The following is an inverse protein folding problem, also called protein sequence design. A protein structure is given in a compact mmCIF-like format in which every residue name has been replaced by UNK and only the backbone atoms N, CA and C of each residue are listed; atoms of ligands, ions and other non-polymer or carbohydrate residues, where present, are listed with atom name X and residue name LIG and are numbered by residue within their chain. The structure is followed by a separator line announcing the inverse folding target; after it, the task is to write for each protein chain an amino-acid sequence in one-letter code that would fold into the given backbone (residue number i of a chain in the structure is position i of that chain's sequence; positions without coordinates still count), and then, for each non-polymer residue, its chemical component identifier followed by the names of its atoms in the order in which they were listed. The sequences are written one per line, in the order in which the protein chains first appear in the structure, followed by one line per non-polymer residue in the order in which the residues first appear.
data_IF_942276768628
#
_entry.id   IF_942276768628
#
_cell.length_a   1.000
_cell.length_b   1.000
_cell.length_c   1.000
_cell.angle_alpha   90.00
_cell.angle_beta   90.00
_cell.angle_gamma   90.00
#
_symmetry.space_group_name_H-M   'P 1'
#
loop_
_entity.id
_entity.type
_entity.pdbx_description
1 polymer ?
#
# COMPACT_ATOMS: atom_id res chain seq x y z
N UNK A 1 -23.25 -16.52 2.27
CA UNK A 1 -21.31 -16.35 2.42
C UNK A 1 -21.14 -15.87 4.20
N UNK A 2 -20.89 -16.62 5.25
CA UNK A 2 -20.45 -16.41 6.06
C UNK A 2 -19.72 -15.33 6.15
N UNK A 3 -19.64 -14.39 6.66
CA UNK A 3 -18.38 -13.46 7.18
C UNK A 3 -18.09 -14.24 7.92
N UNK A 4 -16.36 -13.86 7.85
CA UNK A 4 -15.35 -15.53 9.11
C UNK A 4 -15.19 -14.48 10.40
N UNK A 5 -15.25 -13.26 10.70
CA UNK A 5 -15.86 -12.38 11.60
C UNK A 5 -16.56 -12.59 12.52
N UNK A 6 -16.21 -13.33 13.54
CA UNK A 6 -17.34 -14.28 14.36
C UNK A 6 -17.37 -12.51 15.36
N UNK A 7 -17.45 -11.36 15.04
CA UNK A 7 -17.94 -9.92 16.23
C UNK A 7 -18.92 -9.98 16.24
N UNK A 8 -19.56 -9.27 17.63
CA UNK A 8 -20.53 -9.31 17.70
C UNK A 8 -21.36 -8.36 17.22
N UNK A 9 -22.59 -8.03 17.31
CA UNK A 9 -23.88 -7.67 16.49
C UNK A 9 -23.93 -5.84 16.44
N UNK A 10 -22.76 -5.38 16.90
CA UNK A 10 -23.15 -3.97 17.20
C UNK A 10 -21.55 -3.45 17.15
N UNK A 11 -21.05 -4.59 15.61
CA UNK A 11 -19.60 -3.72 15.19
C UNK A 11 -20.14 -3.04 14.06
N UNK A 12 -19.18 -1.88 14.10
CA UNK A 12 -19.28 -1.32 12.57
C UNK A 12 -18.21 -1.98 11.94
N UNK A 13 -19.30 -1.82 10.45
CA UNK A 13 -18.74 -2.78 9.46
C UNK A 13 -18.13 -1.54 7.85
N UNK A 14 -17.11 -2.44 7.32
CA UNK A 14 -16.31 -1.45 6.52
C UNK A 14 -16.48 -1.94 5.09
N UNK A 15 -16.09 -1.38 3.71
CA UNK A 15 -15.99 -1.71 2.46
C UNK A 15 -15.67 -0.01 2.24
N UNK A 16 -15.59 -0.34 0.68
CA UNK A 16 -15.48 0.89 -0.34
C UNK A 16 -16.81 2.03 -0.12
N UNK A 17 -17.71 1.56 -0.04
CA UNK A 17 -18.95 2.71 0.23
C UNK A 17 -18.46 3.82 1.01
N UNK A 18 -17.78 3.35 2.63
CA UNK A 18 -17.82 3.86 3.64
C UNK A 18 -16.32 4.35 4.48
N UNK A 19 -15.52 4.33 3.60
CA UNK A 19 -13.94 4.34 4.18
C UNK A 19 -13.92 5.49 4.70
N UNK A 20 -14.64 6.55 4.14
CA UNK A 20 -14.32 8.15 3.95
C UNK A 20 -14.83 8.00 5.44
N UNK A 21 -15.44 7.47 6.04
CA UNK A 21 -16.14 7.54 7.41
C UNK A 21 -15.08 6.59 8.67
N UNK A 22 -13.93 6.34 8.11
CA UNK A 22 -12.74 5.10 8.86
C UNK A 22 -12.92 6.52 9.94
N UNK A 23 -12.44 5.36 11.30
CA UNK A 23 -12.09 6.27 12.29
C UNK A 23 -10.63 6.62 12.08
N UNK A 24 -9.72 7.54 13.51
CA UNK A 24 -8.58 8.47 12.27
C UNK A 24 -7.64 7.33 12.73
N UNK A 25 -7.32 6.10 13.35
CA UNK A 25 -6.67 4.99 13.71
C UNK A 25 -6.05 4.40 12.06
N UNK A 26 -7.21 4.59 10.98
CA UNK A 26 -6.78 4.14 10.21
C UNK A 26 -6.06 5.21 8.69
N UNK A 27 -6.20 6.22 9.25
CA UNK A 27 -5.34 7.13 8.42
C UNK A 27 -4.35 7.26 7.82
N UNK A 28 -3.31 7.99 6.28
CA UNK A 28 -2.62 7.41 6.10
C UNK A 28 -1.48 7.89 6.99
N UNK A 29 -1.34 8.87 7.25
CA UNK A 29 -0.75 9.20 8.71
C UNK A 29 -0.53 8.45 9.78
N UNK A 30 -1.17 7.52 10.41
CA UNK A 30 -1.44 6.12 10.82
C UNK A 30 -0.41 4.71 10.52
N UNK A 31 -1.10 4.49 9.50
CA UNK A 31 -0.82 3.23 8.68
C UNK A 31 0.38 2.51 8.58
N UNK A 32 1.71 3.85 8.56
CA UNK A 32 2.90 3.46 8.74
C UNK A 32 3.30 2.81 10.42
N UNK A 33 2.47 2.71 11.06
CA UNK A 33 2.73 2.43 12.23
C UNK A 33 2.01 1.36 13.03
N UNK A 34 1.56 0.79 11.43
CA UNK A 34 1.04 -0.93 11.21
C UNK A 34 1.95 -1.67 10.76
N UNK A 35 2.31 -1.20 9.99
CA UNK A 35 3.81 -2.22 9.55
C UNK A 35 4.55 -2.96 10.33
N UNK A 36 4.37 -4.39 10.19
CA UNK A 36 4.77 -5.17 10.94
C UNK A 36 6.50 -6.29 10.03
N UNK A 37 6.90 -6.71 11.20
CA UNK A 37 8.14 -7.71 10.65
C UNK A 37 9.33 -6.74 10.28
N UNK A 38 10.59 -6.74 9.83
CA UNK A 38 11.68 -6.32 9.60
C UNK A 38 11.64 -4.74 8.99
N UNK A 39 10.62 -4.50 8.55
CA UNK A 39 10.54 -3.03 8.37
C UNK A 39 9.60 -2.34 9.65
N UNK A 40 9.14 -2.55 10.03
CA UNK A 40 8.82 -1.74 11.40
C UNK A 40 10.18 -1.53 12.09
N UNK A 41 11.41 -2.28 12.24
CA UNK A 41 12.63 -2.13 12.81
C UNK A 41 13.30 -1.45 11.73
N UNK A 42 13.22 -0.62 10.34
CA UNK A 42 14.30 -0.41 9.63
C UNK A 42 13.70 1.34 9.80
N UNK A 43 13.94 1.63 9.95
CA UNK A 43 13.59 3.06 10.69
C UNK A 43 13.84 3.90 9.17
N UNK A 44 14.66 4.18 8.61
CA UNK A 44 15.03 4.43 6.71
C UNK A 44 13.51 4.16 6.02
N UNK A 45 13.20 2.58 5.80
CA UNK A 45 11.97 1.95 5.15
C UNK A 45 10.99 2.81 5.80
N UNK A 46 10.76 3.24 7.08
CA UNK A 46 9.44 3.46 7.81
C UNK A 46 9.61 5.57 7.35
N UNK A 47 10.54 5.98 7.39
CA UNK A 47 10.66 7.24 6.91
C UNK A 47 10.64 7.77 5.25
N UNK A 48 10.64 6.53 4.43
CA UNK A 48 10.27 6.20 2.95
C UNK A 48 8.80 5.82 2.80
N UNK A 49 8.31 5.00 3.35
CA UNK A 49 6.74 4.98 3.45
C UNK A 49 6.05 6.03 3.59
N UNK A 50 6.16 6.77 4.66
CA UNK A 50 5.54 8.04 5.37
C UNK A 50 5.72 9.09 4.76
N UNK A 51 7.22 9.01 4.02
CA UNK A 51 6.91 10.39 2.78
C UNK A 51 6.49 10.32 1.43
N UNK A 52 6.18 8.79 1.04
CA UNK A 52 5.70 8.39 -0.08
C UNK A 52 4.08 8.73 0.42
N UNK A 53 3.82 8.30 1.42
CA UNK A 53 2.01 8.38 1.52
C UNK A 53 1.75 9.72 1.87
N UNK A 54 2.54 10.79 2.41
CA UNK A 54 2.18 11.89 2.58
C UNK A 54 2.76 13.10 2.40
N UNK A 55 3.25 13.09 1.54
CA UNK A 55 4.20 13.96 0.39
C UNK A 55 5.15 15.13 1.39
N UNK A 56 5.22 15.07 2.71
CA UNK A 56 5.71 15.90 3.62
C UNK A 56 6.85 15.67 4.43
N UNK A 57 7.66 16.23 3.83
CA UNK A 57 9.54 16.10 4.03
C UNK A 57 10.69 16.10 3.82
N UNK A 58 11.86 16.14 3.69
CA UNK A 58 12.36 15.61 3.00
C UNK A 58 12.69 14.40 2.77
N UNK A 59 13.72 14.04 1.54
CA UNK A 59 13.61 12.72 1.40
C UNK A 59 14.75 11.81 2.53
N UNK A 60 14.46 10.60 3.32
CA UNK A 60 15.03 10.02 4.01
C UNK A 60 16.12 9.77 3.01
N UNK A 61 17.84 10.01 3.88
CA UNK A 61 19.29 9.30 2.76
C UNK A 61 19.89 8.42 3.72
N UNK A 62 20.17 7.58 3.00
CA UNK A 62 20.78 6.52 3.74
C UNK A 62 22.08 7.37 4.44
N UNK A 63 23.13 6.43 5.05
CA UNK A 63 23.62 7.06 6.51
C UNK A 63 25.48 6.72 5.69
N UNK A 64 26.05 7.54 5.16
CA UNK A 64 26.71 7.48 4.37
C UNK A 64 26.74 8.09 2.59
N UNK A 65 25.22 8.28 2.15
CA UNK A 65 25.39 9.24 0.84
C UNK A 65 25.96 10.35 0.99
N UNK A 66 27.25 10.10 -0.50
CA UNK A 66 27.90 11.89 -0.79
C UNK A 66 26.29 12.70 -0.99
N UNK A 67 26.32 13.89 -0.24
CA UNK A 67 25.43 15.33 0.23
C UNK A 67 25.37 15.53 -1.90
N UNK A 68 26.42 15.14 -2.74
CA UNK A 68 26.18 15.39 -4.07
C UNK A 68 25.61 14.28 -5.30
N UNK A 69 24.90 13.01 -4.58
CA UNK A 69 24.00 12.41 -5.00
C UNK A 69 22.53 13.19 -5.54
N UNK A 70 22.48 13.23 -6.13
CA UNK A 70 20.83 14.17 -6.52
C UNK A 70 20.01 13.01 -6.12
N UNK A 71 19.29 12.76 -5.34
CA UNK A 71 18.24 12.49 -4.75
C UNK A 71 17.48 11.43 -5.98
N UNK A 72 17.99 10.20 -6.42
CA UNK A 72 17.73 9.62 -7.05
C UNK A 72 16.30 9.54 -7.59
N UNK A 73 15.86 9.88 -8.74
CA UNK A 73 14.28 10.42 -8.83
C UNK A 73 13.45 9.41 -8.25
N UNK A 74 13.28 9.99 -6.96
CA UNK A 74 11.69 9.74 -6.36
C UNK A 74 11.22 10.39 -6.89
N UNK A 75 10.96 11.12 -7.99
CA UNK A 75 9.58 12.19 -8.87
C UNK A 75 8.82 12.03 -7.75
N UNK A 76 9.05 13.54 -7.79
CA UNK A 76 8.04 14.12 -7.16
C UNK A 76 6.97 14.31 -7.52
N UNK A 77 6.36 13.36 -7.24
CA UNK A 77 5.01 12.70 -8.01
C UNK A 77 3.60 13.40 -6.98
N UNK A 78 3.09 14.23 -7.91
CA UNK A 78 1.83 14.56 -7.34
C UNK A 78 0.81 13.21 -7.46
N UNK A 79 1.16 12.17 -6.46
CA UNK A 79 0.19 11.01 -6.46
C UNK A 79 -0.79 11.48 -5.49
N UNK A 80 -2.09 11.27 -6.00
CA UNK A 80 -3.16 11.57 -5.24
C UNK A 80 -3.09 9.96 -4.34
N UNK A 81 -2.58 10.03 -3.58
CA UNK A 81 -2.36 8.36 -2.62
C UNK A 81 -3.73 9.22 -1.18
N UNK A 82 -4.70 8.97 -1.46
CA UNK A 82 -5.89 8.68 -0.70
C UNK A 82 -6.19 7.27 0.17
N UNK A 83 -6.45 7.25 1.09
CA UNK A 83 -6.69 6.30 2.30
C UNK A 83 -7.48 5.29 1.23
N UNK A 84 -8.63 5.66 0.70
CA UNK A 84 -9.35 4.65 -0.15
C UNK A 84 -8.74 3.52 -0.95
N UNK A 85 -7.94 4.74 -1.84
CA UNK A 85 -7.40 4.25 -3.00
C UNK A 85 -5.77 2.97 -2.22
N UNK A 86 -5.52 3.58 -1.13
CA UNK A 86 -4.42 2.48 -0.54
C UNK A 86 -5.44 0.94 -0.26
N UNK A 87 -6.54 1.40 0.38
CA UNK A 87 -7.30 0.05 1.17
C UNK A 87 -7.99 -0.72 -0.30
N UNK A 88 -8.53 -0.27 -1.30
CA UNK A 88 -8.78 -0.78 -2.83
C UNK A 88 -7.25 -1.50 -3.08
N UNK A 89 -6.44 -1.15 -2.90
CA UNK A 89 -5.12 -1.94 -3.87
C UNK A 89 -5.13 -2.76 -2.87
N UNK A 90 -4.51 -3.06 -0.94
CA UNK A 90 -4.34 -3.67 0.03
C UNK A 90 -5.57 -5.57 -0.18
N UNK A 91 -6.98 -4.65 -0.94
CA UNK A 91 -8.05 -5.62 -1.16
C UNK A 91 -7.36 -6.42 -2.40
N UNK A 92 -7.19 -5.49 -3.26
CA UNK A 92 -6.99 -6.15 -4.96
C UNK A 92 -5.30 -6.88 -5.05
N UNK A 93 -4.81 -6.67 -3.53
CA UNK A 93 -3.03 -6.64 -3.44
C UNK A 93 -2.63 -7.83 -4.68
N UNK A 94 -3.39 -8.85 -4.79
CA UNK A 94 -2.64 -10.45 -5.53
C UNK A 94 -3.34 -9.73 -7.29
N UNK A 95 -4.10 -9.43 -7.63
CA UNK A 95 -4.51 -8.83 -8.63
C UNK A 95 -2.98 -8.32 -9.32
N UNK A 96 -2.65 -7.08 -8.54
CA UNK A 96 -1.43 -6.57 -9.14
C UNK A 96 -0.12 -6.86 -9.33
N UNK A 97 -0.31 -8.44 -8.74
CA UNK A 97 1.25 -9.42 -8.95
C UNK A 97 0.94 -10.64 -9.84
N UNK A 98 2.33 -11.14 -10.39
CA UNK A 98 2.22 -11.63 -11.49
C UNK A 98 2.31 -13.17 -10.94
N UNK A 99 1.50 -14.26 -11.42
CA UNK A 99 1.60 -15.72 -10.64
C UNK A 99 3.02 -16.10 -10.94
N UNK A 100 3.34 -16.31 -9.69
CA UNK A 100 4.66 -16.94 -9.86
C UNK A 100 5.64 -16.59 -8.53
N UNK A 101 5.53 -15.14 -8.41
CA UNK A 101 5.74 -13.99 -7.31
C UNK A 101 5.40 -15.12 -6.10
N UNK A 102 7.04 -15.20 -5.57
CA UNK A 102 6.64 -15.58 -3.48
C UNK A 102 5.43 -14.59 -3.02
N UNK A 103 5.11 -13.60 -3.51
CA UNK A 103 4.02 -12.81 -2.44
C UNK A 103 2.82 -12.99 -3.40
N UNK A 104 2.54 -13.40 -4.69
CA UNK A 104 1.44 -13.83 -5.12
C UNK A 104 1.04 -15.47 -4.16
N UNK A 105 1.79 -15.83 -4.16
CA UNK A 105 1.39 -17.12 -3.40
C UNK A 105 1.27 -17.48 -1.87
N UNK A 106 1.99 -16.27 -1.39
CA UNK A 106 1.77 -15.79 0.01
C UNK A 106 0.66 -15.57 0.41
N UNK A 107 -0.06 -14.43 -0.44
CA UNK A 107 -1.51 -13.78 -0.65
C UNK A 107 -2.47 -14.53 -0.72
N UNK A 108 -2.57 -15.66 -1.94
CA UNK A 108 -3.22 -16.45 -2.29
C UNK A 108 -3.40 -17.40 -0.87
N UNK A 109 -2.64 -17.83 0.50
CA UNK A 109 -2.67 -18.66 1.46
C UNK A 109 -3.03 -17.14 2.66
N UNK A 110 -2.98 -16.20 2.53
CA UNK A 110 -3.57 -15.46 3.44
C UNK A 110 -5.55 -15.87 3.93
N UNK A 111 -5.93 -15.21 4.94
CA UNK A 111 -7.00 -15.52 5.45
C UNK A 111 -8.26 -14.69 4.15
N UNK A 112 -8.02 -13.05 3.71
CA UNK A 112 -8.44 -12.45 3.02
C UNK A 112 -7.99 -13.04 1.83
N UNK A 113 -7.81 -13.74 1.16
CA UNK A 113 -7.46 -14.17 -0.04
C UNK A 113 -8.66 -13.89 -1.41
N UNK A 114 -9.97 -14.14 -0.65
CA UNK A 114 -11.12 -14.21 -1.46
C UNK A 114 -12.02 -12.96 -1.03
N UNK A 115 -11.45 -12.25 -0.08
CA UNK A 115 -12.17 -11.09 0.05
C UNK A 115 -11.93 -10.03 -0.71
N UNK A 116 -12.66 -8.94 -1.08
CA UNK A 116 -12.88 -8.12 -2.00
C UNK A 116 -12.95 -6.92 -1.44
N UNK A 117 -12.99 -5.44 -1.98
CA UNK A 117 -12.87 -4.39 -1.51
C UNK A 117 -14.91 -3.94 -1.17
N UNK A 118 -15.40 -4.42 -1.83
CA UNK A 118 -16.64 -4.65 -1.55
C UNK A 118 -17.30 -5.64 -0.31
N UNK A 119 -16.47 -6.34 0.03
CA UNK A 119 -17.25 -7.23 1.44
C UNK A 119 -16.82 -6.61 2.63
N UNK A 120 -17.83 -6.58 3.44
CA UNK A 120 -17.80 -5.61 4.60
C UNK A 120 -17.27 -6.02 5.66
N UNK A 121 -16.08 -5.89 6.46
CA UNK A 121 -15.51 -6.05 7.00
C UNK A 121 -15.33 -5.10 8.22
N UNK A 122 -14.90 -5.91 9.26
CA UNK A 122 -15.41 -5.59 11.12
C UNK A 122 -14.08 -4.94 11.31
N UNK A 123 -13.97 -3.97 12.02
CA UNK A 123 -12.75 -3.19 12.49
C UNK A 123 -11.41 -3.82 12.47
N UNK A 124 -11.54 -5.16 13.37
CA UNK A 124 -10.29 -6.20 13.26
C UNK A 124 -9.67 -6.37 12.08
N UNK A 125 -11.00 -6.93 11.99
CA UNK A 125 -10.63 -7.87 10.18
C UNK A 125 -9.95 -6.96 9.33
N UNK A 126 -10.20 -5.64 9.19
CA UNK A 126 -9.76 -4.36 8.24
C UNK A 126 -8.33 -3.87 8.66
N UNK A 127 -8.23 -4.30 10.26
CA UNK A 127 -6.70 -3.89 10.68
C UNK A 127 -5.83 -5.03 10.26
N UNK A 128 -6.30 -6.33 10.49
CA UNK A 128 -5.27 -7.53 9.83
C UNK A 128 -5.23 -7.33 8.80
N UNK A 129 -5.98 -7.11 7.97
CA UNK A 129 -6.21 -6.87 6.65
C UNK A 129 -4.94 -6.07 6.18
N UNK A 130 -4.65 -4.49 6.93
CA UNK A 130 -3.55 -3.87 7.08
C UNK A 130 -2.29 -4.20 7.09
N UNK A 131 -2.40 -4.96 8.42
CA UNK A 131 -1.20 -5.39 8.77
C UNK A 131 -0.33 -6.19 7.83
N UNK A 132 -0.94 -7.39 7.56
CA UNK A 132 -0.49 -8.15 6.59
C UNK A 132 -0.34 -7.94 5.13
N UNK A 133 -1.24 -7.32 4.54
CA UNK A 133 -0.69 -6.81 3.12
C UNK A 133 0.02 -5.58 2.75
N UNK A 134 -0.16 -4.39 4.09
CA UNK A 134 0.88 -3.42 3.77
C UNK A 134 2.30 -3.35 3.57
N UNK A 135 2.62 -4.44 4.03
CA UNK A 135 4.58 -4.38 4.15
C UNK A 135 4.55 -5.08 2.36
N UNK A 136 4.33 -5.93 1.89
CA UNK A 136 4.08 -6.30 0.72
C UNK A 136 3.74 -5.44 -0.58
N UNK A 137 2.64 -4.98 -0.10
CA UNK A 137 2.38 -3.68 -1.33
C UNK A 137 3.14 -2.66 -1.64
N UNK A 138 4.34 -1.89 -0.27
CA UNK A 138 4.96 -1.19 -0.26
C UNK A 138 6.30 -1.82 -0.98
N UNK A 139 6.84 -3.20 -0.18
CA UNK A 139 7.82 -3.96 -1.20
C UNK A 139 7.52 -3.86 -2.87
N UNK A 140 6.40 -4.23 -3.32
CA UNK A 140 5.93 -4.24 -4.77
C UNK A 140 6.21 -2.76 -5.36
N UNK A 141 5.94 -1.67 -4.56
CA UNK A 141 5.90 -0.09 -4.76
C UNK A 141 7.39 -0.03 -5.04
N UNK A 142 8.20 -0.34 -4.38
CA UNK A 142 9.61 0.02 -4.42
C UNK A 142 10.27 -0.74 -5.45
N UNK A 143 10.19 -2.05 -5.80
CA UNK A 143 10.55 -2.63 -6.57
C UNK A 143 9.95 -2.01 -8.29
N UNK A 144 8.73 -1.71 -8.41
CA UNK A 144 8.38 -0.75 -9.33
C UNK A 144 9.22 0.43 -9.80
N UNK A 145 9.04 1.00 -8.99
CA UNK A 145 10.00 2.43 -9.08
C UNK A 145 11.47 2.66 -9.57
N UNK A 146 11.61 1.35 -8.43
CA UNK A 146 13.24 0.98 -9.27
C UNK A 146 13.34 0.43 -10.61
N UNK A 147 12.05 0.17 -11.66
CA UNK A 147 11.87 -0.07 -12.99
C UNK A 147 11.19 0.98 -13.23
N UNK A 148 11.82 1.87 -13.82
CA UNK A 148 10.89 3.11 -14.54
C UNK A 148 10.13 2.00 -15.39
N UNK A 149 8.81 2.69 -14.99
CA UNK A 149 7.58 1.90 -16.23
C UNK A 149 8.14 2.00 -18.09
N UNK A 150 8.67 1.15 -18.34
CA UNK A 150 9.09 0.76 -19.86
C UNK A 150 7.39 1.07 -20.29
N UNK A 151 7.49 1.31 -21.28
CA UNK A 151 6.41 1.62 -22.56
C UNK A 151 5.36 0.44 -22.92
N UNK A 152 5.57 -0.81 -21.95
CA UNK A 152 4.82 -1.83 -21.98
C UNK A 152 3.03 -1.67 -21.63
N UNK A 153 1.99 -1.58 -22.94
CA UNK A 153 0.69 -1.14 -22.48
C UNK A 153 -0.08 -1.96 -21.48
N UNK A 154 0.27 -3.21 -21.33
CA UNK A 154 -0.34 -4.13 -20.35
C UNK A 154 0.40 -4.20 -18.83
N UNK A 155 1.56 -3.04 -18.43
CA UNK A 155 1.96 -3.05 -17.01
C UNK A 155 0.96 -3.13 -16.00
N UNK A 156 0.85 -4.44 -15.10
CA UNK A 156 0.51 -5.09 -14.31
C UNK A 156 -0.04 -3.64 -13.20
N UNK A 157 1.40 -2.65 -13.06
CA UNK A 157 1.67 -1.52 -11.47
C UNK A 157 0.88 -0.33 -12.57
N UNK A 158 0.28 -0.18 -13.35
CA UNK A 158 -0.58 1.30 -14.13
C UNK A 158 -0.65 1.77 -12.79
N UNK A 159 -1.64 1.11 -12.17
CA UNK A 159 -2.50 2.29 -11.22
C UNK A 159 -1.30 3.15 -10.35
N UNK A 160 0.46 2.57 -10.19
CA UNK A 160 1.51 3.15 -9.37
C UNK A 160 2.39 4.07 -10.29
N UNK A 161 2.48 3.91 -11.84
CA UNK A 161 3.14 4.32 -12.51
C UNK A 161 2.75 5.63 -12.77
N UNK A 162 4.02 6.47 -12.66
CA UNK A 162 3.57 7.97 -12.96
C UNK A 162 3.35 7.91 -14.41
N UNK A 163 2.25 8.39 -14.83
CA UNK A 163 1.71 9.08 -16.32
C UNK A 163 3.07 10.01 -16.74
N UNK A 164 3.98 10.34 -17.52
CA UNK A 164 4.18 11.66 -18.44
C UNK A 164 3.11 11.87 -19.04
N UNK A 165 2.66 13.03 -18.50
CA UNK A 165 1.84 14.07 -19.16
C UNK A 165 2.62 14.54 -20.29
N UNK A 166 2.26 14.06 -21.64
CA UNK A 166 2.57 13.96 -22.71
C UNK A 166 1.85 15.19 -23.06
N UNK A 167 2.64 16.55 -22.63
CA UNK A 167 2.57 17.88 -22.85
C UNK A 167 2.25 18.09 -24.36
N UNK A 168 1.63 18.22 -25.06
CA UNK A 168 1.64 18.82 -26.47
C UNK A 168 2.12 20.52 -26.79
#
# INVERSE_FOLDING_TARGET
MRSKCRTDARCRLWNNENWKYLPPKFWLTKLVSWLKGPLIQNPHERALIKHFLVGRGPIPRKRGEPRTQKPGHFIDTERDITLERVLDVLHDLRCFLVPGDRFYDMLAKDKFGAVKSGDLLCDRCLEELVQNRLWVWWATVKSTMGKVCGNEPDCPYVPFCSSPRVGG
#
